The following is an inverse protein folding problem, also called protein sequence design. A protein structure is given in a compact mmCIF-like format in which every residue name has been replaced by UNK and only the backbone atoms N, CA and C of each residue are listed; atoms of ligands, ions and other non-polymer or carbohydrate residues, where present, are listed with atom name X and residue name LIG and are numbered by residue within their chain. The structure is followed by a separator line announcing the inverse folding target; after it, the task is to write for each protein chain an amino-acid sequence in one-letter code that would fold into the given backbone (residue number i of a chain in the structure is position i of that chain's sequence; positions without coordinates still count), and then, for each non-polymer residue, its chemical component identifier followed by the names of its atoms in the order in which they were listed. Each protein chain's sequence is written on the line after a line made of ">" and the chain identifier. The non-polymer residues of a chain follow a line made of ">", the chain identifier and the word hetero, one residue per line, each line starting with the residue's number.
data_IF_651819287661
#
_entry.id   IF_651819287661
#
_cell.length_a   1.000
_cell.length_b   1.000
_cell.length_c   1.000
_cell.angle_alpha   90.00
_cell.angle_beta   90.00
_cell.angle_gamma   90.00
#
_symmetry.space_group_name_H-M   'P 1'
#
loop_
_entity.id
_entity.type
_entity.pdbx_description
1 polymer ?
#
# COMPACT_ATOMS: atom_id res chain seq x y z
N UNK A 1 5.25 -6.00 -6.18
CA UNK A 1 4.76 -4.82 -5.52
C UNK A 1 4.86 -3.70 -6.11
N UNK A 2 5.63 -2.45 -6.59
CA UNK A 2 6.30 -1.67 -7.44
C UNK A 2 5.11 -1.43 -8.53
N UNK A 3 5.39 -2.62 -9.52
CA UNK A 3 4.46 -2.25 -10.49
C UNK A 3 3.04 -2.71 -10.12
N UNK A 4 2.41 -3.26 -9.50
CA UNK A 4 1.21 -3.42 -9.35
C UNK A 4 0.56 -2.18 -8.63
N UNK A 5 1.31 -1.32 -7.45
CA UNK A 5 0.94 -0.33 -7.05
C UNK A 5 0.53 1.01 -7.99
N UNK A 6 1.63 0.69 -8.68
CA UNK A 6 1.30 1.91 -10.18
C UNK A 6 0.00 1.70 -11.09
N UNK A 7 -0.35 0.43 -11.39
CA UNK A 7 -1.61 0.15 -12.23
C UNK A 7 -2.63 0.13 -11.42
N UNK A 8 -2.25 -0.18 -10.04
CA UNK A 8 -4.00 0.34 -9.30
C UNK A 8 -4.02 1.75 -9.14
N UNK A 9 -3.13 3.01 -8.64
CA UNK A 9 -2.80 3.85 -8.98
C UNK A 9 -3.44 4.89 -10.22
N UNK A 10 -3.14 4.48 -11.38
CA UNK A 10 -3.61 4.47 -12.57
C UNK A 10 -4.74 4.09 -12.69
N UNK A 11 -5.52 2.66 -12.52
CA UNK A 11 -6.91 2.45 -12.43
C UNK A 11 -7.76 3.21 -11.64
N UNK A 12 -7.32 3.96 -10.64
CA UNK A 12 -7.96 5.06 -9.39
C UNK A 12 -7.84 6.33 -10.06
N UNK A 13 -7.14 6.86 -10.84
CA UNK A 13 -6.59 8.13 -11.50
C UNK A 13 -6.31 9.19 -10.33
N UNK A 14 -4.97 8.10 -9.92
CA UNK A 14 -4.37 8.77 -8.22
C UNK A 14 -2.68 8.77 -8.94
N UNK A 15 -2.44 10.10 -9.11
CA UNK A 15 -1.05 10.36 -9.89
C UNK A 15 -0.56 10.62 -8.35
N UNK A 16 1.12 9.73 -7.85
CA UNK A 16 2.16 9.70 -7.01
C UNK A 16 3.15 9.95 -7.48
N UNK A 17 4.29 10.85 -6.72
CA UNK A 17 5.53 10.41 -7.49
C UNK A 17 6.36 8.88 -6.90
N UNK A 18 7.29 8.66 -8.19
CA UNK A 18 7.93 7.86 -7.81
C UNK A 18 8.63 7.48 -6.14
N UNK A 19 8.82 8.49 -5.83
CA UNK A 19 9.99 8.62 -4.12
C UNK A 19 8.40 8.32 -3.28
N UNK A 20 7.47 8.63 -3.59
CA UNK A 20 6.00 8.53 -3.07
C UNK A 20 5.66 6.82 -2.85
N UNK A 21 5.55 6.24 -4.16
CA UNK A 21 5.42 4.54 -4.29
C UNK A 21 6.52 4.18 -3.79
N UNK A 22 7.78 4.37 -3.75
CA UNK A 22 8.70 3.72 -3.27
C UNK A 22 8.54 3.59 -1.37
N UNK A 23 8.14 4.53 -0.80
CA UNK A 23 7.69 4.71 0.47
C UNK A 23 6.87 3.52 0.94
N UNK A 24 5.60 3.79 -0.26
CA UNK A 24 4.26 3.03 0.08
C UNK A 24 4.50 1.72 0.14
N UNK A 25 5.58 0.89 -0.94
CA UNK A 25 6.32 -0.30 -0.86
C UNK A 25 7.20 -0.86 0.23
N UNK A 26 7.74 0.23 0.67
CA UNK A 26 8.76 0.06 2.12
C UNK A 26 8.09 0.40 3.04
N UNK A 27 7.03 0.90 3.48
CA UNK A 27 5.85 0.62 4.33
C UNK A 27 5.53 -0.52 4.78
N UNK A 28 4.77 -1.14 3.60
CA UNK A 28 4.30 -2.51 3.42
C UNK A 28 5.42 -3.70 4.17
N UNK A 29 6.52 -3.80 2.94
CA UNK A 29 7.63 -4.22 4.08
C UNK A 29 7.79 -4.32 5.38
N UNK A 30 7.47 -3.20 6.10
CA UNK A 30 7.91 -3.04 7.11
C UNK A 30 6.67 -3.54 7.98
N UNK A 31 5.45 -2.88 7.92
CA UNK A 31 4.49 -4.17 8.31
C UNK A 31 4.22 -5.04 8.02
N UNK A 32 4.48 -6.14 7.39
CA UNK A 32 5.00 -7.67 7.24
C UNK A 32 5.90 -8.37 7.81
N UNK A 33 7.36 -7.30 8.48
CA UNK A 33 8.23 -7.84 9.12
C UNK A 33 7.98 -7.39 10.48
N UNK A 34 6.88 -6.60 11.04
CA UNK A 34 6.62 -5.95 12.38
C UNK A 34 5.01 -7.03 12.31
N UNK A 35 4.25 -7.49 11.56
CA UNK A 35 3.57 -8.38 11.54
C UNK A 35 3.46 -9.82 12.05
N UNK A 36 4.68 -10.21 11.70
CA UNK A 36 5.39 -11.43 12.41
C UNK A 36 5.46 -11.22 13.87
N UNK A 37 6.22 -10.44 14.13
CA UNK A 37 6.52 -10.16 15.70
C UNK A 37 5.08 -9.79 16.97
N UNK A 38 4.20 -9.35 15.95
CA UNK A 38 3.27 -8.43 16.80
C UNK A 38 1.85 -8.16 16.16
N UNK A 39 0.68 -8.69 16.27
CA UNK A 39 -0.32 -9.37 15.44
C UNK A 39 -1.07 -7.11 14.93
N UNK A 40 -0.71 -7.11 13.88
CA UNK A 40 -0.78 -5.40 13.86
C UNK A 40 -1.84 -5.65 12.98
N UNK A 41 -2.19 -6.55 11.81
CA UNK A 41 -3.46 -7.05 11.16
C UNK A 41 -3.54 -8.21 10.67
N UNK A 42 -4.58 -8.43 10.73
CA UNK A 42 -5.06 -10.24 10.34
C UNK A 42 -4.93 -10.29 8.50
N UNK A 43 -4.56 -9.26 8.13
CA UNK A 43 -3.83 -9.58 6.69
C UNK A 43 -2.35 -9.76 6.80
N UNK A 44 -2.13 -10.88 6.14
CA UNK A 44 -0.81 -11.67 6.24
C UNK A 44 0.33 -11.30 4.77
N UNK A 45 -0.86 -11.62 3.88
CA UNK A 45 0.13 -11.40 2.30
C UNK A 45 0.62 -9.91 1.98
N UNK A 46 1.22 -9.50 1.83
CA UNK A 46 2.15 -8.29 1.63
C UNK A 46 1.63 -7.34 0.59
N UNK A 47 1.34 -8.24 -0.95
CA UNK A 47 0.56 -7.93 -1.59
C UNK A 47 -0.98 -7.72 -1.40
N UNK A 48 -2.02 -8.31 -0.92
CA UNK A 48 -3.11 -7.49 0.08
C UNK A 48 -3.19 -7.08 0.90
N UNK A 49 -2.12 -6.59 1.59
CA UNK A 49 -1.97 -5.53 2.68
C UNK A 49 -1.57 -4.38 1.61
N UNK A 50 -0.96 -4.26 0.70
CA UNK A 50 -0.85 -2.45 -0.13
C UNK A 50 -2.21 -2.72 -0.33
N UNK A 51 -3.18 -3.52 -0.98
CA UNK A 51 -4.47 -3.02 -1.54
C UNK A 51 -5.00 -2.71 -0.49
N UNK A 52 -5.84 -3.82 0.38
CA UNK A 52 -6.27 -3.41 1.56
C UNK A 52 -6.40 -2.07 3.07
N UNK A 53 -4.65 -1.99 3.07
CA UNK A 53 -4.59 -0.42 3.94
C UNK A 53 -3.84 0.54 2.88
N UNK A 54 -3.33 0.21 2.18
CA UNK A 54 -2.81 1.31 1.51
C UNK A 54 -4.09 2.01 0.01
N UNK A 55 -3.79 1.41 -0.70
CA UNK A 55 -5.04 2.01 -1.85
C UNK A 55 -6.18 2.16 -1.21
N UNK A 56 -7.03 1.29 -0.25
CA UNK A 56 -8.45 2.20 0.58
C UNK A 56 -8.05 3.31 1.04
N UNK A 57 -6.98 3.29 2.08
CA UNK A 57 -6.71 4.55 2.55
C UNK A 57 -6.36 5.98 1.63
N UNK A 58 -5.57 5.80 0.80
CA UNK A 58 -5.30 6.68 -0.62
C UNK A 58 -6.52 7.45 -0.98
N UNK A 59 -7.42 6.05 -1.32
CA UNK A 59 -8.67 6.51 -2.39
C UNK A 59 -9.57 7.47 -1.27
N UNK A 60 -9.69 7.21 -0.32
CA UNK A 60 -10.09 8.04 1.23
C UNK A 60 -9.75 9.37 1.07
N UNK A 61 -8.64 9.90 0.97
CA UNK A 61 -7.68 11.11 1.12
C UNK A 61 -8.36 11.46 -0.43
N UNK A 62 -8.08 10.62 -1.45
CA UNK A 62 -7.89 11.47 -2.77
C UNK A 62 -9.88 11.98 -3.49
N UNK A 63 -10.73 11.52 -2.37
CA UNK A 63 -11.98 12.32 -2.73
C UNK A 63 -11.95 13.35 -1.96
N UNK A 64 -12.60 14.96 -2.72
CA UNK A 64 -12.79 16.28 -2.48
C UNK A 64 -13.78 15.99 -1.11
#
# INVERSE_FOLDING_TARGET
>A
MLNKLSRLLDEAGISLTDHQKNQLVAYVGMLDKWNKAYNLTSVRDPDAMLVRHILDSIVVAAIP
#
